data_IF_830591030215
#
_entry.id   IF_830591030215
#
_cell.length_a   1.000
_cell.length_b   1.000
_cell.length_c   1.000
_cell.angle_alpha   90.00
_cell.angle_beta   90.00
_cell.angle_gamma   90.00
#
_symmetry.space_group_name_H-M   'P 1'
#
loop_
_entity.id
_entity.type
_entity.pdbx_description
1 polymer ?
#
# COMPACT_ATOMS: atom_id res chain seq x y z
N UNK A 1 47.40 -50.69 3.66
CA UNK A 1 47.17 -49.89 4.63
C UNK A 1 47.50 -48.24 4.60
N UNK A 2 47.35 -47.54 4.35
CA UNK A 2 47.56 -45.61 4.27
C UNK A 2 46.56 -44.76 3.65
N UNK A 3 45.09 -44.99 2.98
CA UNK A 3 44.84 -44.11 2.53
C UNK A 3 42.96 -44.66 3.41
N UNK A 4 43.03 -45.18 4.51
CA UNK A 4 41.39 -44.89 4.78
C UNK A 4 41.27 -43.96 5.89
N UNK A 5 41.79 -42.71 6.15
CA UNK A 5 41.72 -42.12 7.28
C UNK A 5 41.45 -40.45 6.86
N UNK A 6 40.81 -40.21 5.77
CA UNK A 6 41.19 -38.82 5.15
C UNK A 6 39.63 -38.58 4.97
N UNK A 7 38.52 -39.29 5.21
CA UNK A 7 37.19 -38.57 4.71
C UNK A 7 36.12 -38.70 5.72
N UNK A 8 36.68 -38.44 6.62
CA UNK A 8 35.57 -38.16 7.65
C UNK A 8 35.91 -36.76 8.03
N UNK A 9 35.43 -35.81 7.39
CA UNK A 9 35.26 -34.14 7.66
C UNK A 9 34.01 -34.13 6.84
N UNK A 10 32.86 -33.89 7.81
CA UNK A 10 31.18 -33.07 6.89
C UNK A 10 31.74 -31.62 6.91
N UNK A 11 30.67 -31.29 6.49
CA UNK A 11 30.21 -30.16 6.72
C UNK A 11 28.94 -30.36 5.94
N UNK A 12 27.55 -30.81 6.71
CA UNK A 12 26.44 -30.31 6.47
C UNK A 12 26.23 -28.89 6.70
N UNK A 13 26.10 -28.64 5.17
CA UNK A 13 26.45 -27.17 4.96
C UNK A 13 25.36 -27.30 4.15
N UNK A 14 24.20 -26.16 3.72
CA UNK A 14 23.02 -25.32 3.80
C UNK A 14 21.77 -26.62 2.86
N UNK A 15 21.33 -26.60 2.97
CA UNK A 15 19.92 -27.17 2.63
C UNK A 15 18.80 -26.01 3.38
N UNK A 16 18.52 -24.32 3.80
CA UNK A 16 17.42 -23.65 4.23
C UNK A 16 17.42 -22.80 3.30
N UNK A 17 17.25 -22.71 2.44
CA UNK A 17 16.75 -22.04 1.51
C UNK A 17 15.39 -22.05 0.41
N UNK A 18 14.33 -22.31 1.27
CA UNK A 18 13.21 -22.98 1.02
C UNK A 18 12.10 -22.14 1.72
N UNK A 19 12.07 -20.72 2.30
CA UNK A 19 11.45 -19.94 2.65
C UNK A 19 11.47 -17.97 2.37
N UNK A 20 10.95 -18.27 1.01
CA UNK A 20 11.10 -16.84 0.34
C UNK A 20 9.73 -16.86 -0.26
N UNK A 21 8.30 -16.50 0.47
CA UNK A 21 7.55 -16.38 -0.34
C UNK A 21 6.90 -15.85 1.83
N UNK A 22 5.74 -14.71 1.42
CA UNK A 22 5.12 -14.33 2.68
C UNK A 22 5.85 -13.73 3.65
N UNK A 23 6.18 -12.22 3.54
CA UNK A 23 5.40 -11.65 5.20
C UNK A 23 6.69 -11.63 5.77
N UNK A 24 7.90 -10.41 5.68
CA UNK A 24 8.51 -10.16 6.83
C UNK A 24 8.91 -8.54 6.56
N UNK A 25 7.73 -8.04 6.65
CA UNK A 25 7.71 -6.15 7.05
C UNK A 25 7.97 -6.22 8.02
N UNK A 26 7.92 -6.86 9.26
CA UNK A 26 7.89 -6.04 10.47
C UNK A 26 9.33 -5.31 11.23
N UNK A 27 9.35 -4.40 10.35
CA UNK A 27 10.17 -3.52 10.52
C UNK A 27 8.97 -2.23 10.74
N UNK A 28 8.32 -2.62 12.23
CA UNK A 28 7.65 -1.21 13.03
C UNK A 28 8.85 -0.27 13.22
N UNK A 29 9.18 0.50 12.28
CA UNK A 29 10.18 1.70 12.56
C UNK A 29 9.45 2.83 12.25
N UNK A 30 9.55 3.73 13.67
CA UNK A 30 9.63 4.51 14.21
C UNK A 30 8.14 5.88 13.62
N UNK A 31 7.28 4.97 12.35
CA UNK A 31 6.02 5.67 11.80
C UNK A 31 5.11 5.23 12.26
N UNK A 32 3.70 6.08 12.37
CA UNK A 32 2.24 6.16 12.56
C UNK A 32 1.55 4.73 12.23
N UNK A 33 0.50 4.88 12.65
CA UNK A 33 -0.36 3.32 12.49
C UNK A 33 -0.35 2.73 11.00
N UNK A 34 -0.84 1.41 11.05
CA UNK A 34 -0.17 0.61 9.63
C UNK A 34 -1.54 0.74 9.32
N UNK A 35 -1.11 0.77 7.53
CA UNK A 35 -3.06 0.70 6.73
C UNK A 35 -3.94 -0.50 7.48
N UNK A 36 -3.58 -0.86 8.03
CA UNK A 36 -4.57 -2.32 8.65
C UNK A 36 -5.19 -1.49 9.99
N UNK A 37 -4.33 -0.89 10.86
CA UNK A 37 -4.78 -0.20 11.84
C UNK A 37 -5.81 0.66 11.64
N UNK A 38 -5.48 1.64 10.22
CA UNK A 38 -6.24 2.55 10.03
C UNK A 38 -7.66 2.11 9.42
N UNK A 39 -7.83 1.06 8.72
CA UNK A 39 -9.11 0.51 8.56
C UNK A 39 -9.82 -0.01 9.57
N UNK A 40 -9.23 -0.57 10.34
CA UNK A 40 -10.26 -0.69 11.74
C UNK A 40 -10.16 0.46 12.01
N UNK A 41 -9.88 1.46 12.03
CA UNK A 41 -10.12 2.54 12.72
C UNK A 41 -11.18 3.18 11.86
N UNK A 42 -11.02 3.24 10.34
CA UNK A 42 -12.01 3.50 10.23
C UNK A 42 -13.68 3.17 9.85
N UNK A 43 -13.58 1.63 10.19
CA UNK A 43 -14.71 0.49 10.78
C UNK A 43 -15.80 1.01 12.12
N UNK A 44 -14.79 1.56 12.43
CA UNK A 44 -15.60 2.74 13.62
C UNK A 44 -15.78 4.08 13.97
N UNK A 45 -15.35 4.59 13.19
CA UNK A 45 -15.60 5.79 12.90
C UNK A 45 -17.04 5.97 11.59
N UNK A 46 -17.38 7.13 11.96
CA UNK A 46 -17.94 7.97 10.79
C UNK A 46 -17.85 9.08 9.61
N UNK A 47 -18.30 8.82 8.90
CA UNK A 47 -18.00 10.39 8.26
C UNK A 47 -16.71 10.46 7.73
N UNK A 48 -16.25 12.14 7.58
CA UNK A 48 -14.69 12.54 7.59
C UNK A 48 -13.22 12.07 7.99
N UNK A 49 -13.54 11.40 9.74
CA UNK A 49 -12.79 10.52 10.07
C UNK A 49 -12.35 9.36 9.25
N UNK A 50 -13.49 8.72 9.22
CA UNK A 50 -13.33 7.11 8.53
C UNK A 50 -13.28 7.23 6.90
N UNK A 51 -13.47 8.67 6.00
CA UNK A 51 -12.87 9.26 4.69
C UNK A 51 -11.34 9.28 5.36
N UNK A 52 -10.83 9.89 5.98
CA UNK A 52 -9.35 10.49 5.93
C UNK A 52 -8.47 9.01 6.54
N UNK A 53 -8.83 8.08 7.52
CA UNK A 53 -8.21 6.92 7.68
C UNK A 53 -8.61 5.95 6.54
N UNK A 54 -9.49 5.69 5.34
CA UNK A 54 -9.03 5.10 4.80
C UNK A 54 -7.95 5.83 3.29
N UNK A 55 -8.21 6.87 3.35
CA UNK A 55 -7.19 7.57 2.42
C UNK A 55 -5.83 7.44 2.88
N UNK A 56 -5.50 7.37 4.45
CA UNK A 56 -4.41 7.46 4.89
C UNK A 56 -4.02 6.14 4.48
N UNK A 57 -4.40 4.75 4.68
CA UNK A 57 -4.14 3.49 4.41
C UNK A 57 -4.13 3.21 3.18
N UNK A 58 -4.98 3.60 2.29
CA UNK A 58 -4.78 3.69 0.32
C UNK A 58 -3.98 4.38 0.43
N UNK A 59 -3.08 5.57 0.73
CA UNK A 59 -1.77 6.14 0.30
C UNK A 59 -0.44 5.52 0.61
N UNK A 60 -0.74 4.52 2.22
CA UNK A 60 0.51 3.47 2.60
C UNK A 60 0.62 2.45 2.19
N UNK A 61 -0.27 1.70 1.44
CA UNK A 61 -0.58 0.77 0.46
C UNK A 61 0.06 1.18 -0.97
N UNK A 62 -0.77 1.93 -1.87
CA UNK A 62 0.28 2.66 -2.89
C UNK A 62 2.14 2.87 -2.46
N UNK A 63 2.34 3.50 -1.58
CA UNK A 63 3.59 3.76 -1.50
C UNK A 63 4.41 2.07 -1.28
N UNK A 64 3.67 0.99 -0.52
CA UNK A 64 4.24 0.01 -0.65
C UNK A 64 3.93 -1.10 -1.59
N UNK A 65 3.54 -1.05 -3.13
CA UNK A 65 3.02 -1.18 -4.21
C UNK A 65 2.04 -2.35 -3.73
N UNK A 66 1.60 -2.53 -2.73
CA UNK A 66 -0.07 -2.86 -2.94
C UNK A 66 -0.91 -1.94 -3.58
N UNK A 67 -0.87 -1.78 -4.56
CA UNK A 67 -1.90 -0.99 -5.73
C UNK A 67 -3.03 -1.27 -5.99
N UNK A 68 -3.29 -2.42 -5.98
CA UNK A 68 -4.58 -3.24 -6.28
C UNK A 68 -5.18 -2.86 -5.25
N UNK A 69 -5.02 -3.09 -3.59
CA UNK A 69 -5.50 -2.95 -2.73
C UNK A 69 -5.81 -1.49 -2.36
N UNK A 70 -4.80 -0.40 -2.69
CA UNK A 70 -4.83 0.56 -2.98
C UNK A 70 -6.27 1.60 -3.59
N UNK A 71 -6.13 1.17 -4.96
CA UNK A 71 -7.11 1.27 -5.76
C UNK A 71 -8.28 0.74 -5.19
N UNK A 72 -8.74 -0.23 -4.42
CA UNK A 72 -10.11 -0.51 -4.11
C UNK A 72 -10.40 -0.06 -3.20
N UNK A 73 -9.59 0.87 -2.16
CA UNK A 73 -10.17 1.60 -1.22
C UNK A 73 -10.10 2.85 -1.37
N UNK A 74 -9.44 3.57 -2.22
CA UNK A 74 -9.22 4.96 -2.78
C UNK A 74 -10.46 5.00 -3.76
N UNK A 75 -11.14 3.72 -4.44
CA UNK A 75 -11.97 3.64 -5.19
C UNK A 75 -13.52 4.21 -4.25
N UNK A 76 -13.76 3.05 -2.97
CA UNK A 76 -14.46 3.47 -2.31
C UNK A 76 -14.55 5.13 -1.47
N UNK A 77 -13.90 5.81 -1.19
CA UNK A 77 -14.21 7.23 -0.78
C UNK A 77 -14.76 7.93 -1.20
N UNK A 78 -15.79 8.23 -0.26
CA UNK A 78 -16.39 9.21 -0.83
C UNK A 78 -16.23 10.64 -0.72
N UNK A 79 -15.98 11.52 -1.86
CA UNK A 79 -14.88 12.32 -2.06
C UNK A 79 -15.75 13.93 -0.92
N UNK A 80 -17.27 13.61 -1.14
CA UNK A 80 -17.75 14.64 -0.21
C UNK A 80 -17.43 14.72 1.09
N UNK A 81 -17.11 13.52 1.83
CA UNK A 81 -16.40 13.68 3.13
C UNK A 81 -15.18 13.89 3.05
N UNK A 82 -14.00 14.56 1.99
CA UNK A 82 -12.78 14.58 1.93
C UNK A 82 -12.70 16.54 1.63
N UNK A 83 -11.67 16.84 2.57
CA UNK A 83 -11.32 18.35 2.29
C UNK A 83 -11.26 18.67 1.24
N UNK A 84 -10.64 19.89 0.75
CA UNK A 84 -9.88 19.98 -0.57
C UNK A 84 -8.40 19.23 -0.51
N UNK A 85 -7.79 19.23 0.33
CA UNK A 85 -6.55 19.07 0.60
C UNK A 85 -6.35 17.32 0.78
N UNK A 86 -7.44 16.83 1.35
CA UNK A 86 -7.39 15.21 0.75
C UNK A 86 -7.77 14.93 -0.54
N UNK A 87 -8.79 15.74 -1.22
CA UNK A 87 -9.31 15.33 -2.37
C UNK A 87 -8.25 15.74 -3.49
N UNK A 88 -7.54 16.58 -3.50
CA UNK A 88 -5.98 16.55 -4.31
C UNK A 88 -5.16 15.35 -3.69
N UNK A 89 -4.82 14.70 -3.08
CA UNK A 89 -4.34 13.71 -2.33
C UNK A 89 -4.83 12.34 -2.69
N UNK A 90 -6.18 12.60 -2.55
CA UNK A 90 -6.70 10.93 -2.97
C UNK A 90 -6.88 10.96 -4.04
N UNK A 91 -6.86 12.35 -5.30
CA UNK A 91 -6.74 12.31 -6.41
C UNK A 91 -5.23 11.79 -7.02
N UNK A 92 -4.49 12.10 -6.36
CA UNK A 92 -3.00 11.18 -6.61
C UNK A 92 -3.17 10.03 -6.25
N UNK A 93 -3.56 9.67 -5.10
CA UNK A 93 -3.26 7.85 -4.87
C UNK A 93 -3.92 7.12 -5.45
N UNK A 94 -5.18 7.89 -6.00
CA UNK A 94 -6.56 7.25 -7.36
C UNK A 94 -5.64 6.91 -8.64
N UNK A 95 -5.01 7.92 -9.08
CA UNK A 95 -4.07 7.99 -10.32
C UNK A 95 -2.96 7.20 -10.77
N UNK A 96 -2.25 7.10 -9.57
CA UNK A 96 -1.22 6.09 -9.09
C UNK A 96 -1.41 4.56 -8.96
N UNK A 97 -2.34 4.40 -8.11
CA UNK A 97 -2.78 2.87 -7.91
C UNK A 97 -3.63 2.80 -9.32
N UNK A 98 -4.45 4.15 -10.24
CA UNK A 98 -5.07 2.99 -11.41
C UNK A 98 -3.94 2.95 -12.29
N UNK A 99 -3.13 3.48 -12.58
CA UNK A 99 -2.20 3.53 -13.60
C UNK A 99 -1.10 2.24 -13.33
N UNK A 100 -0.94 1.60 -12.07
CA UNK A 100 -0.40 0.54 -11.52
C UNK A 100 -1.51 -0.82 -12.23
N UNK A 101 -2.12 -0.85 -11.35
CA UNK A 101 -3.69 -1.69 -11.83
C UNK A 101 -4.29 -1.44 -13.53
N UNK A 102 -3.62 -0.71 -14.44
CA UNK A 102 -4.57 -0.49 -15.77
C UNK A 102 -5.87 0.08 -15.74
N UNK A 103 -6.37 0.30 -14.98
CA UNK A 103 -7.49 0.76 -14.76
C UNK A 103 -7.71 2.33 -15.22
N UNK A 104 -8.07 2.21 -16.63
CA UNK A 104 -8.50 3.73 -17.10
C UNK A 104 -9.09 4.25 -16.90
N UNK A 105 -10.51 4.04 -16.19
CA UNK A 105 -11.95 4.58 -15.73
C UNK A 105 -11.09 5.24 -14.72
N UNK A 106 -10.82 4.92 -13.65
CA UNK A 106 -10.18 5.44 -12.46
C UNK A 106 -9.25 6.64 -12.55
N UNK A 107 -8.26 6.50 -13.63
CA UNK A 107 -7.55 7.47 -14.52
C UNK A 107 -7.96 8.55 -14.41
N UNK A 108 -8.77 8.26 -15.45
CA UNK A 108 -9.55 9.21 -16.10
C UNK A 108 -10.36 10.51 -14.52
N UNK A 109 -11.03 9.77 -13.74
CA UNK A 109 -11.55 9.74 -12.44
C UNK A 109 -10.70 10.85 -11.50
N UNK A 110 -9.40 10.54 -11.53
CA UNK A 110 -8.50 10.63 -10.91
C UNK A 110 -8.18 12.75 -11.30
N UNK A 111 -7.82 12.24 -12.88
CA UNK A 111 -8.03 13.39 -13.13
C UNK A 111 -8.80 14.44 -13.04
N UNK A 112 -10.52 14.00 -13.46
CA UNK A 112 -11.29 15.06 -12.93
C UNK A 112 -11.94 15.83 -11.73
N UNK A 113 -11.41 14.95 -10.85
CA UNK A 113 -10.94 15.79 -9.50
C UNK A 113 -9.81 16.58 -9.12
N UNK A 114 -8.80 16.25 -9.83
CA UNK A 114 -8.01 17.23 -9.68
C UNK A 114 -7.90 18.78 -10.89
N UNK A 115 -8.38 18.52 -11.87
CA UNK A 115 -8.94 19.41 -12.38
C UNK A 115 -10.28 20.39 -12.04
N UNK A 116 -11.08 19.62 -11.13
CA UNK A 116 -12.53 20.80 -10.58
C UNK A 116 -11.79 21.00 -9.42
N UNK A 117 -10.38 20.51 -8.49
CA UNK A 117 -10.23 21.06 -7.37
C UNK A 117 -8.98 21.24 -6.93
N UNK A 118 -8.19 21.66 -8.22
CA UNK A 118 -6.66 22.08 -7.91
C UNK A 118 -6.35 23.09 -8.53
N UNK A 119 -7.65 24.36 -8.93
CA UNK A 119 -7.42 25.17 -9.74
C UNK A 119 -6.71 25.24 -10.06
N UNK A 120 -5.79 24.73 -11.39
CA UNK A 120 -4.87 24.01 -11.73
C UNK A 120 -4.74 25.01 -13.51
N UNK A 121 -5.93 25.39 -13.21
CA UNK A 121 -6.01 27.19 -14.36
C UNK A 121 -5.46 27.97 -14.00
N UNK A 122 -4.14 28.14 -14.08
CA UNK A 122 -3.09 29.78 -14.16
C UNK A 122 -3.11 29.94 -15.61
#
# INVERSE_FOLDING_TARGET
>A
MRYALRRLLLPLMATLILAGCAGQSMMQGVGGPSAQELLEQANSQSGRQAAASRLEAADILARQGDTAQALQIAGQIDSTQLDNAQRTRWALVLSDSALAEEDGWSAIRATDILDTHADLST
#
